data_IF_920611876839
#
_entry.id   IF_920611876839
#
_cell.length_a   1.000
_cell.length_b   1.000
_cell.length_c   1.000
_cell.angle_alpha   90.00
_cell.angle_beta   90.00
_cell.angle_gamma   90.00
#
_symmetry.space_group_name_H-M   'P 1'
#
loop_
_entity.id
_entity.type
_entity.pdbx_description
1 polymer ?
#
# COMPACT_ATOMS: atom_id res chain seq x y z
N UNK A 1 -12.07 -5.74 -42.11
CA UNK A 1 -12.51 -5.84 -40.87
C UNK A 1 -11.94 -6.76 -40.04
N UNK A 2 -10.99 -7.14 -40.02
CA UNK A 2 -10.13 -7.92 -38.89
C UNK A 2 -9.40 -7.19 -37.42
N UNK A 3 -8.88 -6.10 -38.42
CA UNK A 3 -7.98 -5.03 -37.85
C UNK A 3 -8.73 -4.10 -36.94
N UNK A 4 -10.08 -4.25 -36.99
CA UNK A 4 -10.53 -3.21 -36.05
C UNK A 4 -10.72 -3.58 -34.28
N UNK A 5 -11.13 -5.40 -34.68
CA UNK A 5 -11.12 -6.13 -33.53
C UNK A 5 -9.92 -6.02 -32.60
N UNK A 6 -8.31 -6.03 -33.34
CA UNK A 6 -7.35 -5.75 -32.30
C UNK A 6 -7.19 -4.82 -32.04
N UNK A 7 -7.27 -3.58 -32.31
CA UNK A 7 -7.21 -1.88 -31.92
C UNK A 7 -7.58 -1.90 -30.51
N UNK A 8 -9.82 -2.39 -30.70
CA UNK A 8 -10.10 -2.17 -29.18
C UNK A 8 -10.05 -3.12 -28.46
N UNK A 9 -9.24 -4.36 -28.53
CA UNK A 9 -8.99 -5.17 -27.75
C UNK A 9 -7.62 -4.73 -26.88
N UNK A 10 -6.53 -3.91 -27.91
CA UNK A 10 -5.28 -3.38 -27.55
C UNK A 10 -5.88 -2.00 -26.33
N UNK A 11 -6.91 -1.26 -26.91
CA UNK A 11 -7.22 -0.38 -26.15
C UNK A 11 -7.71 -0.25 -25.11
N UNK A 12 -8.37 -1.56 -24.71
CA UNK A 12 -9.48 -1.64 -23.59
C UNK A 12 -8.54 -2.33 -22.86
N UNK A 13 -7.31 -3.35 -22.96
CA UNK A 13 -6.07 -3.88 -21.97
C UNK A 13 -5.23 -2.94 -21.47
N UNK A 14 -4.86 -1.64 -22.43
CA UNK A 14 -3.91 -0.75 -21.86
C UNK A 14 -5.15 0.48 -20.88
N UNK A 15 -6.00 0.65 -21.07
CA UNK A 15 -7.64 1.61 -19.85
C UNK A 15 -7.43 0.61 -18.71
N UNK A 16 -7.36 -0.85 -18.73
CA UNK A 16 -7.56 -1.49 -17.84
C UNK A 16 -6.54 -1.60 -16.78
N UNK A 17 -5.15 -1.96 -17.49
CA UNK A 17 -3.74 -1.56 -16.95
C UNK A 17 -3.88 -0.35 -15.86
N UNK A 18 -4.21 1.12 -16.75
CA UNK A 18 -3.88 2.30 -15.86
C UNK A 18 -4.83 2.14 -14.59
N UNK A 19 -6.19 1.61 -15.21
CA UNK A 19 -7.10 2.21 -13.86
C UNK A 19 -6.91 0.57 -12.69
N UNK A 20 -5.76 -0.29 -12.90
CA UNK A 20 -5.38 -0.94 -12.18
C UNK A 20 -4.09 -0.27 -11.47
N UNK A 21 -3.28 0.31 -12.21
CA UNK A 21 -1.93 1.16 -11.84
C UNK A 21 -2.77 2.15 -10.60
N UNK A 22 -3.89 2.93 -11.54
CA UNK A 22 -4.42 3.27 -10.59
C UNK A 22 -5.14 3.86 -9.07
N UNK A 23 -5.92 2.21 -9.27
CA UNK A 23 -5.95 1.59 -7.83
C UNK A 23 -5.05 1.40 -6.72
N UNK A 24 -4.00 0.47 -7.64
CA UNK A 24 -3.08 0.06 -6.63
C UNK A 24 -2.13 1.49 -6.49
N UNK A 25 -1.81 2.64 -6.88
CA UNK A 25 -1.33 4.01 -6.09
C UNK A 25 -2.26 4.50 -5.17
N UNK A 26 -3.69 4.37 -5.44
CA UNK A 26 -4.77 4.59 -4.36
C UNK A 26 -4.38 4.09 -3.23
N UNK A 27 -4.72 2.50 -3.08
CA UNK A 27 -4.22 1.93 -1.99
C UNK A 27 -3.01 1.86 -1.41
N UNK A 28 -2.26 2.51 -1.95
CA UNK A 28 -0.50 2.86 -1.25
C UNK A 28 -0.63 4.11 -0.69
N UNK A 29 -1.43 5.58 -1.12
CA UNK A 29 -1.93 6.39 -0.82
C UNK A 29 -2.60 6.42 0.74
N UNK A 30 -3.85 5.43 0.27
CA UNK A 30 -4.22 5.51 1.62
C UNK A 30 -3.70 4.98 3.06
N UNK A 31 -2.69 4.16 3.10
CA UNK A 31 -1.82 3.63 3.62
C UNK A 31 -2.41 1.99 4.01
N UNK A 32 -3.47 1.23 2.99
CA UNK A 32 -3.36 0.18 3.31
C UNK A 32 -1.90 -0.81 3.12
N UNK A 33 -0.98 -0.21 2.90
CA UNK A 33 0.18 -1.01 2.33
C UNK A 33 0.96 -0.52 3.57
N UNK A 34 0.98 0.50 4.16
CA UNK A 34 1.84 0.39 5.88
C UNK A 34 2.35 -0.41 6.43
N UNK A 35 1.41 -1.72 6.25
CA UNK A 35 2.21 -3.04 7.03
C UNK A 35 3.01 -3.40 6.45
N UNK A 36 2.62 -3.60 4.62
CA UNK A 36 3.74 -4.40 4.26
C UNK A 36 5.03 -3.72 3.91
N UNK A 37 5.11 -2.17 3.92
CA UNK A 37 6.13 -1.23 4.05
C UNK A 37 7.06 -1.70 5.54
N UNK A 38 6.16 -1.58 6.81
CA UNK A 38 6.86 -1.63 7.90
C UNK A 38 7.45 -3.34 7.72
N UNK A 39 7.46 -4.20 7.37
CA UNK A 39 7.63 -5.71 7.36
C UNK A 39 9.22 -5.41 6.58
N UNK A 40 8.74 -4.91 5.29
CA UNK A 40 9.69 -4.70 4.23
C UNK A 40 11.34 -3.88 5.34
N UNK A 41 10.76 -2.99 5.75
CA UNK A 41 11.71 -1.95 6.65
C UNK A 41 12.73 -2.94 7.54
N UNK A 42 11.37 -4.02 8.48
CA UNK A 42 12.04 -4.86 9.36
C UNK A 42 12.80 -5.98 9.10
N UNK A 43 12.50 -6.19 7.68
CA UNK A 43 13.46 -7.32 7.07
C UNK A 43 14.56 -6.63 6.49
N UNK A 44 14.61 -5.72 6.06
CA UNK A 44 15.98 -4.72 5.83
C UNK A 44 16.74 -4.25 6.89
N UNK A 45 16.61 -3.83 7.90
CA UNK A 45 17.00 -3.07 9.19
C UNK A 45 17.14 -4.17 10.86
N UNK A 46 16.42 -5.25 10.54
CA UNK A 46 16.16 -6.21 11.83
C UNK A 46 16.09 -7.45 11.56
N UNK A 47 16.82 -8.01 10.57
CA UNK A 47 16.38 -9.47 9.91
C UNK A 47 16.14 -10.45 11.12
N UNK A 48 16.51 -9.94 12.28
CA UNK A 48 16.05 -11.05 13.31
C UNK A 48 15.35 -10.58 14.32
N UNK A 49 14.60 -9.66 14.07
CA UNK A 49 13.35 -9.31 14.72
C UNK A 49 12.08 -9.94 14.29
N UNK A 50 11.19 -10.71 15.34
CA UNK A 50 9.79 -10.73 14.77
C UNK A 50 9.26 -10.32 14.10
N UNK A 51 8.81 -10.85 13.40
CA UNK A 51 7.48 -9.62 12.46
C UNK A 51 6.65 -9.89 13.08
N UNK A 52 5.90 -9.14 13.74
CA UNK A 52 4.56 -8.80 14.11
C UNK A 52 3.44 -8.82 13.16
N UNK A 53 2.08 -9.51 13.66
CA UNK A 53 1.27 -9.59 13.04
C UNK A 53 0.46 -8.40 12.89
N UNK A 54 -0.10 -8.07 11.66
CA UNK A 54 -1.06 -6.72 10.85
C UNK A 54 -1.73 -6.02 12.07
N UNK A 55 -2.39 -6.86 12.84
CA UNK A 55 -3.10 -6.59 13.87
C UNK A 55 -2.48 -5.75 15.29
N UNK A 56 -1.18 -6.61 15.57
CA UNK A 56 -0.44 -6.19 16.41
C UNK A 56 0.55 -4.71 15.72
N UNK A 57 1.06 -4.78 14.57
CA UNK A 57 1.20 -3.61 14.25
C UNK A 57 -0.07 -2.54 14.29
N UNK A 58 -1.07 -2.44 13.64
CA UNK A 58 -1.88 -1.60 14.47
C UNK A 58 -2.42 -0.76 15.60
N UNK A 59 -2.38 -1.99 16.47
CA UNK A 59 -2.07 -1.57 18.01
C UNK A 59 -1.30 -0.82 18.38
N UNK A 60 0.31 -1.30 18.00
CA UNK A 60 1.35 -0.27 18.30
C UNK A 60 1.32 1.16 17.68
N UNK A 61 0.81 1.26 16.71
CA UNK A 61 1.05 2.45 15.93
C UNK A 61 0.14 3.11 16.41
N UNK A 62 -1.44 2.68 16.91
CA UNK A 62 -1.80 3.71 17.58
C UNK A 62 -1.50 3.84 19.27
N UNK A 63 -1.19 3.02 19.38
CA UNK A 63 -0.40 2.99 21.17
C UNK A 63 0.91 4.46 20.35
N UNK A 64 1.50 4.27 19.88
CA UNK A 64 2.66 5.01 19.70
C UNK A 64 2.11 7.17 19.09
N UNK A 65 0.33 6.84 18.57
CA UNK A 65 -0.16 7.95 18.84
C UNK A 65 -0.68 8.64 19.59
N UNK A 66 -1.27 7.61 20.56
CA UNK A 66 -1.90 7.98 22.06
C UNK A 66 -0.53 8.89 22.60
N UNK A 67 0.37 7.79 23.02
CA UNK A 67 1.74 8.19 23.71
C UNK A 67 2.57 9.34 23.18
N UNK A 68 2.74 9.59 21.92
CA UNK A 68 3.02 10.88 21.03
C UNK A 68 2.07 11.54 19.88
N UNK A 69 1.35 12.23 20.92
CA UNK A 69 0.11 13.15 19.98
C UNK A 69 1.09 14.28 19.52
N UNK A 70 1.55 14.32 18.29
CA UNK A 70 2.36 15.28 17.84
C UNK A 70 1.82 16.07 16.84
N UNK A 71 0.66 16.58 17.69
CA UNK A 71 -0.50 17.64 16.91
C UNK A 71 -1.25 18.10 18.27
N UNK A 72 -0.78 18.14 19.72
CA UNK A 72 -1.47 18.97 20.51
C UNK A 72 -0.57 19.78 21.15
N UNK A 73 0.13 20.81 20.57
CA UNK A 73 0.58 22.10 21.21
C UNK A 73 -0.37 23.42 20.88
N UNK A 74 -0.68 23.42 22.00
CA UNK A 74 -1.53 24.47 22.73
C UNK A 74 -0.75 25.58 22.37
#
# INVERSE_FOLDING_TARGET
MLTTNRIIVSAVAKVWQLMRSCWVYIGDVMGERDYEKYVMYLQQHHPCAPIPTEREYWRMRWAEQELNPKGRCC
#
